data_IF_857156962911
#
_entry.id   IF_857156962911
#
_cell.length_a   1.000
_cell.length_b   1.000
_cell.length_c   1.000
_cell.angle_alpha   90.00
_cell.angle_beta   90.00
_cell.angle_gamma   90.00
#
_symmetry.space_group_name_H-M   'P 1'
#
loop_
_entity.id
_entity.type
_entity.pdbx_description
1 polymer ?
#
# COMPACT_ATOMS: atom_id res chain seq x y z
N UNK A 1 -19.16 13.66 25.13
CA UNK A 1 -20.41 14.11 23.90
C UNK A 1 -19.47 14.76 23.42
N UNK A 2 -18.37 14.25 22.21
CA UNK A 2 -18.25 14.16 21.00
C UNK A 2 -18.50 15.19 20.15
N UNK A 3 -17.61 16.42 20.10
CA UNK A 3 -17.37 16.84 18.96
C UNK A 3 -15.88 17.62 18.53
N UNK A 4 -15.23 15.94 18.41
CA UNK A 4 -13.71 15.63 18.15
C UNK A 4 -13.86 16.37 16.39
N UNK A 5 -13.65 17.27 16.12
CA UNK A 5 -13.15 18.09 15.17
C UNK A 5 -12.85 17.64 13.61
N UNK A 6 -14.05 17.86 12.72
CA UNK A 6 -14.16 18.11 11.28
C UNK A 6 -12.68 19.27 11.24
N UNK A 7 -11.95 18.43 10.28
CA UNK A 7 -11.35 19.85 9.65
C UNK A 7 -11.96 20.09 8.33
N UNK A 8 -12.70 20.53 7.72
CA UNK A 8 -12.81 21.06 6.50
C UNK A 8 -11.14 21.35 5.87
N UNK A 9 -11.15 20.83 5.10
CA UNK A 9 -10.01 21.01 4.13
C UNK A 9 -10.07 20.22 2.76
N UNK A 10 -10.96 21.22 2.15
CA UNK A 10 -10.82 21.64 0.52
C UNK A 10 -9.31 21.95 0.51
N UNK A 11 -8.17 21.15 0.78
CA UNK A 11 -6.94 21.59 0.13
C UNK A 11 -6.33 20.40 -1.03
N UNK A 12 -6.29 21.07 -2.28
CA UNK A 12 -6.18 20.25 -3.24
C UNK A 12 -5.86 18.83 -3.20
N UNK A 13 -6.57 17.52 -3.20
CA UNK A 13 -5.73 16.40 -3.08
C UNK A 13 -4.57 16.18 -3.98
N UNK A 14 -3.18 16.89 -3.40
CA UNK A 14 -2.18 16.29 -4.56
C UNK A 14 -2.19 14.92 -4.44
N UNK A 15 -2.83 14.39 -5.33
CA UNK A 15 -2.55 12.89 -5.96
C UNK A 15 -1.19 12.62 -6.22
N UNK A 16 -0.49 11.54 -5.74
CA UNK A 16 0.69 11.16 -6.18
C UNK A 16 0.77 9.95 -6.79
N UNK A 17 1.58 9.88 -7.79
CA UNK A 17 1.27 8.80 -8.78
C UNK A 17 2.88 7.60 -7.98
N UNK A 18 2.09 6.43 -7.34
CA UNK A 18 3.29 5.97 -6.53
C UNK A 18 3.61 4.49 -7.08
N UNK A 19 4.72 3.89 -7.81
CA UNK A 19 4.86 2.74 -8.55
C UNK A 19 4.89 1.56 -7.25
N UNK A 20 4.42 0.45 -7.27
CA UNK A 20 4.25 -0.58 -6.26
C UNK A 20 4.55 -1.96 -7.12
N UNK A 21 5.62 -2.71 -6.90
CA UNK A 21 6.21 -3.75 -7.63
C UNK A 21 4.96 -4.69 -6.60
N UNK A 22 5.13 -5.57 -7.34
CA UNK A 22 3.78 -6.56 -6.63
C UNK A 22 5.00 -8.19 -6.79
N UNK A 23 5.12 -8.75 -5.67
CA UNK A 23 5.33 -10.11 -6.26
C UNK A 23 4.74 -11.28 -7.43
N UNK A 24 5.55 -12.32 -7.81
CA UNK A 24 4.94 -13.01 -9.12
C UNK A 24 3.73 -13.41 -9.08
N UNK A 25 3.37 -14.44 -8.00
CA UNK A 25 2.58 -14.62 -7.31
C UNK A 25 0.78 -14.29 -7.47
N UNK A 26 1.01 -12.58 -6.58
CA UNK A 26 -0.12 -11.60 -6.62
C UNK A 26 0.29 -10.71 -8.28
N UNK A 27 1.23 -10.45 -8.87
CA UNK A 27 0.61 -10.30 -10.21
C UNK A 27 -0.05 -11.13 -11.38
N UNK A 28 0.36 -12.41 -11.37
CA UNK A 28 -0.12 -13.38 -12.11
C UNK A 28 -1.83 -13.23 -11.21
N UNK A 29 -2.18 -13.45 -10.11
CA UNK A 29 -3.82 -13.49 -10.00
C UNK A 29 -4.53 -12.17 -10.18
N UNK A 30 -3.68 -11.10 -9.92
CA UNK A 30 -4.18 -9.75 -10.77
C UNK A 30 -4.32 -9.76 -11.74
N UNK A 31 -3.48 -10.53 -12.74
CA UNK A 31 -3.18 -10.15 -13.87
C UNK A 31 -2.45 -9.06 -14.43
N UNK A 32 -1.16 -8.32 -13.42
CA UNK A 32 -0.46 -7.71 -13.69
C UNK A 32 0.48 -7.79 -14.32
N UNK A 33 1.35 -6.78 -15.17
CA UNK A 33 2.64 -7.15 -15.93
C UNK A 33 3.44 -6.31 -15.37
N UNK A 34 4.45 -6.53 -14.79
CA UNK A 34 5.43 -5.36 -13.99
C UNK A 34 4.93 -4.64 -12.73
N UNK A 35 5.58 -3.39 -12.67
CA UNK A 35 4.84 -2.53 -12.02
C UNK A 35 3.55 -2.04 -12.17
N UNK A 36 2.87 -1.31 -10.95
CA UNK A 36 1.78 -1.03 -10.98
C UNK A 36 1.53 0.42 -10.08
N UNK A 37 1.06 1.20 -11.21
CA UNK A 37 1.14 2.64 -10.70
C UNK A 37 -0.49 3.09 -10.41
N UNK A 38 -0.21 3.40 -8.73
CA UNK A 38 -1.25 3.42 -8.26
C UNK A 38 -1.32 5.10 -7.94
N UNK A 39 -2.46 6.13 -7.93
CA UNK A 39 -2.53 7.06 -7.75
C UNK A 39 -3.06 7.34 -6.05
N UNK A 40 -2.26 8.43 -5.19
CA UNK A 40 -2.70 8.12 -3.79
C UNK A 40 -2.73 9.09 -3.45
N UNK A 41 -3.76 9.53 -2.82
CA UNK A 41 -3.58 11.58 -1.90
C UNK A 41 -2.87 11.13 -0.79
N UNK A 42 -2.27 11.96 -0.71
CA UNK A 42 -1.08 12.62 0.24
C UNK A 42 -2.19 13.07 1.69
N UNK A 43 -1.88 12.64 2.78
CA UNK A 43 -0.49 12.23 3.11
C UNK A 43 -0.03 10.57 2.74
N UNK A 44 0.84 10.43 1.61
CA UNK A 44 1.17 8.88 1.39
C UNK A 44 1.67 8.28 2.38
N UNK A 45 0.69 7.31 2.82
CA UNK A 45 1.33 6.52 4.15
C UNK A 45 0.90 4.96 3.16
N UNK A 46 1.68 4.01 4.00
CA UNK A 46 1.31 2.26 3.81
C UNK A 46 -0.22 2.21 3.89
N UNK A 47 -1.05 3.13 4.44
CA UNK A 47 -2.33 2.73 4.33
C UNK A 47 -3.25 3.28 3.21
N UNK A 48 -2.50 4.19 2.96
CA UNK A 48 -3.41 5.01 1.57
C UNK A 48 -3.14 4.34 0.83
N UNK A 49 -1.60 4.10 0.50
CA UNK A 49 -1.47 3.00 -0.64
C UNK A 49 -2.02 1.02 -0.52
N UNK A 50 -2.16 0.88 0.04
CA UNK A 50 -2.87 -0.27 0.33
C UNK A 50 -4.14 -0.41 0.25
N UNK A 51 -4.72 1.08 0.80
CA UNK A 51 -6.82 1.15 0.08
C UNK A 51 -6.18 1.49 -0.99
N UNK A 52 -5.87 2.35 -1.65
CA UNK A 52 -5.54 2.98 -3.08
C UNK A 52 -5.65 1.28 -4.02
N UNK A 53 -4.47 0.17 -3.32
CA UNK A 53 -3.90 -0.68 -4.27
C UNK A 53 -5.38 -2.23 -4.42
N UNK A 54 -6.44 -2.22 -2.88
CA UNK A 54 -7.49 -2.42 -2.63
C UNK A 54 -8.63 -2.04 -3.24
N UNK A 55 -8.78 -0.71 -3.67
CA UNK A 55 -9.92 -0.27 -4.65
C UNK A 55 -9.44 -0.69 -5.83
N UNK A 56 -8.49 -0.68 -6.51
CA UNK A 56 -8.52 -0.88 -8.17
C UNK A 56 -8.48 -2.38 -8.36
N UNK A 57 -7.95 -3.58 -7.34
CA UNK A 57 -7.78 -4.63 -7.32
C UNK A 57 -8.17 -5.42 -6.15
N UNK A 58 -9.41 -5.50 -5.92
CA UNK A 58 -10.68 -5.95 -4.76
C UNK A 58 -9.66 -7.54 -4.89
N UNK A 59 -9.65 -8.28 -6.01
CA UNK A 59 -9.13 -9.60 -5.74
C UNK A 59 -7.89 -9.88 -4.94
N UNK A 60 -7.15 -8.85 -4.64
CA UNK A 60 -5.77 -8.92 -3.61
C UNK A 60 -6.43 -9.07 -2.26
N UNK A 61 -7.40 -7.83 -1.66
CA UNK A 61 -8.22 -7.57 -0.43
C UNK A 61 -8.58 -8.90 0.71
N UNK A 62 -7.93 -10.08 -0.01
CA UNK A 62 -7.78 -11.05 0.88
C UNK A 62 -6.82 -11.73 0.81
N UNK A 63 -5.84 -11.36 0.18
CA UNK A 63 -4.34 -11.85 0.59
C UNK A 63 -3.27 -11.02 1.22
N UNK A 64 -3.53 -9.60 1.09
CA UNK A 64 -2.73 -8.81 1.65
C UNK A 64 -3.32 -8.35 3.23
N UNK A 65 -4.57 -8.33 3.39
CA UNK A 65 -5.50 -8.38 4.43
C UNK A 65 -6.71 -9.36 4.88
N UNK A 66 -6.51 -9.74 5.90
CA UNK A 66 -7.40 -10.88 6.30
C UNK A 66 -9.12 -10.17 6.70
N UNK A 67 -9.76 -10.30 5.90
CA UNK A 67 -10.68 -10.05 5.56
C UNK A 67 -12.05 -9.89 6.66
N UNK A 68 -11.76 -11.44 7.13
CA UNK A 68 -12.39 -11.51 9.01
C UNK A 68 -11.69 -10.80 10.12
N UNK A 69 -10.60 -10.20 10.00
CA UNK A 69 -9.88 -9.79 11.35
C UNK A 69 -8.97 -8.40 11.36
N UNK A 70 -8.93 -7.97 9.82
CA UNK A 70 -8.10 -6.89 9.53
C UNK A 70 -6.78 -6.90 9.54
N UNK A 71 -6.09 -8.42 10.35
CA UNK A 71 -4.82 -8.24 10.57
C UNK A 71 -4.33 -8.21 9.14
N UNK A 72 -2.97 -8.21 9.16
CA UNK A 72 -2.08 -8.51 7.91
C UNK A 72 -1.17 -9.33 8.40
N UNK A 73 -1.54 -10.62 6.91
CA UNK A 73 -0.97 -11.91 7.18
C UNK A 73 0.63 -11.89 7.29
N UNK A 74 1.17 -12.12 8.08
CA UNK A 74 2.37 -12.22 8.20
C UNK A 74 3.43 -13.16 7.72
N UNK A 75 3.16 -13.22 6.61
CA UNK A 75 3.45 -13.25 4.88
C UNK A 75 4.31 -12.23 4.23
N UNK A 76 3.58 -10.80 3.99
CA UNK A 76 3.72 -9.87 3.70
C UNK A 76 5.24 -8.85 4.32
N UNK A 77 5.91 -9.06 2.91
CA UNK A 77 6.99 -7.49 3.79
C UNK A 77 6.94 -6.14 2.79
N UNK A 78 6.86 -5.20 3.21
CA UNK A 78 7.18 -3.98 2.60
C UNK A 78 8.04 -3.04 2.87
N UNK A 79 9.05 -3.07 1.57
CA UNK A 79 10.07 -2.58 1.43
C UNK A 79 9.80 -0.83 0.49
N UNK A 80 10.06 -0.10 1.34
CA UNK A 80 10.02 1.65 0.84
C UNK A 80 11.84 2.01 0.67
N UNK A 81 12.08 2.67 -0.48
CA UNK A 81 13.13 3.12 -0.66
C UNK A 81 14.62 1.94 0.16
N UNK A 82 14.38 0.58 -0.27
CA UNK A 82 15.35 -0.36 0.57
C UNK A 82 15.01 -0.70 1.70
N UNK A 83 14.13 -0.22 2.83
CA UNK A 83 14.07 -0.15 3.78
C UNK A 83 13.01 -1.25 3.93
N UNK A 84 13.24 -2.18 5.01
CA UNK A 84 12.01 -2.52 5.39
C UNK A 84 11.08 -1.82 6.12
N UNK A 85 10.08 -1.71 5.84
CA UNK A 85 8.85 -0.76 6.23
C UNK A 85 7.73 -1.84 7.07
N UNK A 86 8.16 -3.15 6.89
CA UNK A 86 6.93 -4.54 7.19
C UNK A 86 6.22 -4.38 8.73
N UNK A 87 7.38 -3.74 9.80
CA UNK A 87 7.21 -3.75 10.91
C UNK A 87 6.48 -2.42 11.71
N UNK A 88 6.80 -1.52 10.98
CA UNK A 88 6.30 -0.18 10.73
C UNK A 88 4.80 0.48 10.74
N UNK A 89 4.47 1.33 11.38
CA UNK A 89 3.34 1.76 11.00
C UNK A 89 2.74 2.02 10.04
N UNK A 90 1.28 1.58 9.52
CA UNK A 90 0.40 1.87 8.64
C UNK A 90 0.07 3.02 8.33
N UNK A 91 0.27 4.01 9.69
CA UNK A 91 0.18 5.27 9.33
C UNK A 91 1.31 5.80 9.39
N UNK A 92 2.53 5.89 9.10
CA UNK A 92 3.39 6.24 8.96
C UNK A 92 3.59 7.17 7.26
N UNK A 93 4.00 8.24 7.32
CA UNK A 93 4.01 8.08 5.99
C UNK A 93 5.65 8.18 5.80
N UNK A 94 5.28 7.23 3.98
CA UNK A 94 6.58 6.57 3.42
C UNK A 94 7.40 7.95 2.96
N UNK A 95 8.44 7.49 2.65
CA UNK A 95 9.89 8.56 2.13
C UNK A 95 9.49 9.41 0.43
N UNK A 96 9.93 10.61 0.66
CA UNK A 96 9.73 11.12 -0.63
C UNK A 96 9.83 10.35 -1.55
N UNK A 97 10.94 9.97 -1.74
CA UNK A 97 10.95 9.00 -3.14
C UNK A 97 10.04 7.83 -3.48
N UNK A 98 9.59 7.28 -2.28
CA UNK A 98 8.28 6.24 -3.30
C UNK A 98 7.27 7.39 -3.24
N UNK A 99 7.21 8.35 -2.29
CA UNK A 99 5.58 9.24 -2.37
C UNK A 99 5.82 9.83 -3.96
N UNK A 100 6.93 10.21 -4.13
CA UNK A 100 6.93 10.80 -5.65
C UNK A 100 7.01 9.95 -7.27
N UNK A 101 6.73 8.71 -6.70
CA UNK A 101 6.98 7.90 -7.55
C UNK A 101 8.34 7.50 -7.86
N UNK A 102 9.08 8.16 -7.44
CA UNK A 102 10.75 7.82 -8.00
C UNK A 102 11.19 6.27 -8.01
N UNK A 103 11.02 5.95 -6.60
CA UNK A 103 11.17 4.40 -6.40
C UNK A 103 10.15 3.53 -6.20
N UNK A 104 10.18 2.59 -6.62
CA UNK A 104 8.90 2.04 -6.31
C UNK A 104 8.36 1.16 -4.44
N UNK A 105 7.36 0.96 -4.46
CA UNK A 105 6.94 0.07 -3.05
C UNK A 105 7.06 -1.70 -3.20
N UNK A 106 8.19 -1.83 -2.44
CA UNK A 106 8.74 -3.52 -3.56
C UNK A 106 7.82 -3.96 -2.26
N UNK A 107 6.92 -4.83 -2.57
CA UNK A 107 5.98 -6.07 -1.76
C UNK A 107 6.45 -7.65 -1.74
N UNK A 108 7.09 -7.82 -1.44
CA UNK A 108 7.76 -9.41 -1.50
C UNK A 108 6.90 -10.61 -0.51
N UNK A 109 6.13 -10.87 -0.91
CA UNK A 109 5.37 -12.36 -0.83
C UNK A 109 6.64 -13.48 0.21
N UNK A 110 6.71 -13.30 1.34
CA UNK A 110 7.10 -14.60 1.99
C UNK A 110 6.55 -15.83 1.62
N UNK A 111 6.77 -16.62 0.71
CA UNK A 111 7.01 -17.71 0.16
C UNK A 111 6.50 -18.82 1.50
N UNK A 112 5.54 -18.91 2.37
CA UNK A 112 5.23 -20.18 2.46
C UNK A 112 5.78 -21.66 1.74
N UNK A 113 6.98 -22.01 1.62
CA UNK A 113 7.09 -23.09 0.68
C UNK A 113 6.67 -24.41 0.83
N UNK A 114 6.27 -24.72 -0.53
CA UNK A 114 5.85 -25.85 -0.33
C UNK A 114 6.68 -27.27 -0.38
#
# INVERSE_FOLDING_TARGET
>A
MTDAKSPDGSGGAGTVTIRVALPYHLRNLAHIDGDVLLDVAAPVTLRSVLDALEARYPMLRGTIRDYGTGQRRAFLRFFACEEDWSLESLDKPLPQEVASGKEPLLILGAIAGG
#
